data_IF_800238257203
#
_entry.id   IF_800238257203
#
_cell.length_a   1.000
_cell.length_b   1.000
_cell.length_c   1.000
_cell.angle_alpha   90.00
_cell.angle_beta   90.00
_cell.angle_gamma   90.00
#
_symmetry.space_group_name_H-M   'P 1'
#
loop_
_entity.id
_entity.type
_entity.pdbx_description
1 polymer ?
#
# COMPACT_ATOMS: atom_id res chain seq x y z
N UNK A 1 23.75 -1.41 -10.36
CA UNK A 1 22.67 -0.95 -8.64
C UNK A 1 22.87 0.23 -8.01
N UNK A 2 24.17 0.51 -8.10
CA UNK A 2 24.57 1.59 -7.20
C UNK A 2 24.14 2.74 -7.72
N UNK A 3 24.12 2.78 -8.98
CA UNK A 3 22.99 4.14 -9.51
C UNK A 3 21.73 4.16 -9.31
N UNK A 4 21.09 3.41 -9.17
CA UNK A 4 19.63 3.18 -8.63
C UNK A 4 19.71 3.75 -7.72
N UNK A 5 20.33 3.03 -6.89
CA UNK A 5 20.63 3.60 -5.18
C UNK A 5 20.16 4.94 -4.73
N UNK A 6 21.37 5.61 -5.77
CA UNK A 6 21.71 7.08 -5.47
C UNK A 6 20.74 8.05 -6.08
N UNK A 7 19.73 6.96 -6.85
CA UNK A 7 19.01 7.55 -7.56
C UNK A 7 17.70 7.75 -6.74
N UNK A 8 17.61 6.38 -6.27
CA UNK A 8 16.23 6.19 -5.20
C UNK A 8 16.48 7.47 -4.27
N UNK A 9 17.76 7.16 -3.25
CA UNK A 9 17.92 7.79 -2.60
C UNK A 9 17.26 9.73 -2.52
N UNK A 10 18.00 10.01 -3.78
CA UNK A 10 17.60 11.80 -3.94
C UNK A 10 16.58 11.92 -4.07
N UNK A 11 15.43 11.06 -4.64
CA UNK A 11 14.00 11.33 -4.76
C UNK A 11 13.08 11.04 -3.26
N UNK A 12 13.76 10.26 -2.50
CA UNK A 12 13.21 9.95 -0.87
C UNK A 12 13.70 11.56 -0.08
N UNK A 13 14.52 11.80 -0.62
CA UNK A 13 15.56 12.94 -0.20
C UNK A 13 14.67 14.24 -0.43
N UNK A 14 14.74 14.37 -1.81
CA UNK A 14 13.63 15.29 -2.38
C UNK A 14 12.38 15.57 -1.54
N UNK A 15 11.50 14.53 -1.98
CA UNK A 15 10.29 14.35 -1.33
C UNK A 15 9.86 15.50 -0.07
N UNK A 16 9.01 15.86 0.19
CA UNK A 16 8.61 17.01 0.76
C UNK A 16 9.56 17.96 1.54
N UNK A 17 10.55 18.29 0.68
CA UNK A 17 11.30 19.93 0.76
C UNK A 17 10.16 21.03 0.23
N UNK A 18 9.97 20.77 -1.38
CA UNK A 18 8.90 21.56 -1.16
C UNK A 18 7.06 21.14 -1.87
N UNK A 19 6.64 21.35 -0.13
CA UNK A 19 5.05 20.85 -0.72
C UNK A 19 4.78 21.29 -1.73
N UNK A 20 4.82 22.54 -2.23
CA UNK A 20 3.77 22.61 -3.82
C UNK A 20 4.33 22.17 -4.62
N UNK A 21 5.45 21.69 -5.32
CA UNK A 21 6.40 21.18 -5.94
C UNK A 21 5.59 20.96 -7.01
N UNK A 22 4.78 19.86 -7.18
CA UNK A 22 3.55 19.04 -7.69
C UNK A 22 2.23 20.34 -8.30
N UNK A 23 1.82 20.91 -7.55
CA UNK A 23 1.50 22.09 -7.97
C UNK A 23 2.27 23.22 -9.21
N UNK A 24 3.13 23.27 -8.63
CA UNK A 24 4.26 23.97 -9.56
C UNK A 24 4.55 23.53 -10.85
N UNK A 25 4.51 22.60 -10.57
CA UNK A 25 4.79 21.40 -12.24
C UNK A 25 3.60 21.43 -12.96
N UNK A 26 2.43 20.82 -12.29
CA UNK A 26 1.25 21.04 -13.04
C UNK A 26 1.14 21.89 -14.10
N UNK A 27 1.44 23.14 -12.91
CA UNK A 27 0.86 24.90 -13.56
C UNK A 27 1.90 25.16 -14.78
N UNK A 28 3.06 24.75 -14.42
CA UNK A 28 4.38 24.88 -15.39
C UNK A 28 3.71 23.91 -16.76
N UNK A 29 3.28 22.72 -16.88
CA UNK A 29 3.14 22.48 -17.96
C UNK A 29 1.91 22.97 -18.31
N UNK A 30 1.19 22.77 -18.10
CA UNK A 30 -0.21 23.50 -18.23
C UNK A 30 -1.33 22.26 -18.37
N UNK A 31 -1.03 21.34 -18.01
CA UNK A 31 -1.54 19.95 -17.46
C UNK A 31 -3.60 20.45 -17.61
N UNK A 32 -3.64 20.17 -18.95
CA UNK A 32 -4.98 20.32 -19.04
C UNK A 32 -6.12 19.03 -18.04
N UNK A 33 -5.46 18.44 -17.63
CA UNK A 33 -5.90 17.55 -17.13
C UNK A 33 -5.57 17.11 -15.50
N UNK A 34 -5.33 18.22 -15.02
CA UNK A 34 -4.74 18.92 -13.69
C UNK A 34 -5.74 18.86 -12.40
N UNK A 35 -6.43 19.63 -13.07
CA UNK A 35 -8.05 19.61 -12.20
C UNK A 35 -7.83 18.87 -11.03
N UNK A 36 -7.65 18.06 -11.20
CA UNK A 36 -7.81 16.67 -9.83
C UNK A 36 -6.75 16.95 -9.40
N UNK A 37 -5.25 16.66 -9.86
CA UNK A 37 -4.05 16.84 -9.34
C UNK A 37 -3.78 18.46 -8.50
N UNK A 38 -4.44 19.73 -9.23
CA UNK A 38 -4.23 20.92 -8.78
C UNK A 38 -5.01 21.25 -7.21
N UNK A 39 -6.20 20.18 -7.15
CA UNK A 39 -6.99 19.98 -5.99
C UNK A 39 -6.63 19.17 -5.36
N UNK A 40 -5.59 18.40 -5.15
CA UNK A 40 -5.12 17.68 -3.90
C UNK A 40 -4.09 18.40 -2.94
N UNK A 41 -4.77 17.95 -1.49
CA UNK A 41 -3.61 18.37 -1.09
C UNK A 41 -1.98 18.09 -1.08
N UNK A 42 -1.02 18.26 -1.05
CA UNK A 42 0.49 18.05 -0.98
C UNK A 42 0.78 16.54 -0.15
N UNK A 43 -0.17 15.86 0.91
CA UNK A 43 -0.13 14.93 1.01
C UNK A 43 -0.63 13.97 0.60
N UNK A 44 -1.68 14.33 -0.60
CA UNK A 44 -2.08 13.64 -1.29
C UNK A 44 -0.50 12.27 -2.29
N UNK A 45 0.22 12.96 -2.33
CA UNK A 45 1.51 12.82 -3.26
C UNK A 45 2.75 12.31 -2.20
N UNK A 46 2.26 12.13 -0.94
CA UNK A 46 3.05 12.23 0.53
C UNK A 46 4.27 13.18 0.20
N UNK A 47 3.85 14.49 0.04
CA UNK A 47 5.08 15.62 -0.23
C UNK A 47 4.79 16.77 0.80
N UNK A 48 3.86 16.78 1.32
CA UNK A 48 3.74 17.28 2.48
C UNK A 48 4.64 17.96 3.70
N UNK A 49 5.43 17.11 3.92
CA UNK A 49 6.54 17.26 4.74
C UNK A 49 8.10 16.34 4.25
N UNK A 50 9.11 16.42 4.59
CA UNK A 50 10.26 15.24 4.60
C UNK A 50 9.98 13.74 4.68
N UNK A 51 10.21 12.86 4.11
CA UNK A 51 9.53 11.64 4.50
C UNK A 51 10.25 10.93 6.09
N UNK A 52 11.60 11.46 6.24
CA UNK A 52 11.78 11.21 7.59
C UNK A 52 11.05 11.93 8.68
N UNK A 53 10.26 13.29 8.31
CA UNK A 53 9.28 13.64 9.55
C UNK A 53 8.45 13.38 9.38
N UNK A 54 7.55 12.00 8.46
CA UNK A 54 6.35 11.78 8.87
C UNK A 54 6.25 10.83 9.11
N UNK A 55 4.93 10.50 10.22
CA UNK A 55 4.35 9.61 11.00
C UNK A 55 2.88 9.53 11.02
N UNK A 56 2.35 9.72 9.81
CA UNK A 56 1.00 9.45 9.36
C UNK A 56 1.42 9.07 8.33
N UNK A 57 0.18 7.82 7.71
CA UNK A 57 0.14 7.56 6.22
C UNK A 57 -0.93 8.03 5.72
N UNK A 58 -0.58 8.71 5.14
CA UNK A 58 -1.36 9.98 3.77
C UNK A 58 -1.55 9.76 2.29
N UNK A 59 -2.27 10.60 2.09
CA UNK A 59 -2.97 10.62 0.25
C UNK A 59 -3.18 9.36 -0.26
N UNK A 60 -2.99 8.72 -1.78
CA UNK A 60 -3.11 7.64 -2.15
C UNK A 60 -2.67 6.51 -1.52
N UNK A 61 -3.24 5.47 -0.86
CA UNK A 61 -2.85 4.28 -0.49
C UNK A 61 -1.39 3.74 -1.37
N UNK A 62 -1.71 3.53 -2.51
CA UNK A 62 -0.57 2.37 -3.20
C UNK A 62 0.29 3.04 -3.38
N UNK A 63 0.53 4.94 -3.73
CA UNK A 63 1.58 5.45 -3.83
C UNK A 63 2.08 5.16 -2.27
N UNK A 64 1.59 5.27 -1.23
CA UNK A 64 2.09 5.63 0.13
C UNK A 64 3.07 4.43 0.58
N UNK A 65 2.61 2.91 -0.11
CA UNK A 65 2.89 2.06 0.00
C UNK A 65 4.19 1.27 -0.84
N UNK A 66 4.21 2.10 -1.92
CA UNK A 66 5.19 1.54 -2.71
C UNK A 66 6.86 2.78 -2.24
N UNK A 67 5.72 4.18 -1.83
CA UNK A 67 6.98 4.78 -1.27
C UNK A 67 7.56 4.08 0.13
N UNK A 68 7.09 3.55 1.00
CA UNK A 68 7.55 3.07 2.02
C UNK A 68 8.30 1.93 1.66
N UNK A 69 7.52 1.31 0.98
CA UNK A 69 8.62 0.02 0.74
C UNK A 69 10.01 0.58 -0.09
N UNK A 70 10.61 1.86 -0.74
CA UNK A 70 11.72 2.19 -0.94
C UNK A 70 12.14 2.71 0.21
N UNK A 71 11.69 3.21 0.80
CA UNK A 71 12.02 4.16 2.18
C UNK A 71 13.08 3.19 3.43
N UNK A 72 11.99 1.56 3.85
CA UNK A 72 12.52 0.72 4.16
C UNK A 72 13.26 0.17 3.48
N UNK A 73 13.43 -0.50 2.30
CA UNK A 73 14.95 -0.52 1.60
C UNK A 73 16.21 0.28 1.73
N UNK A 74 15.82 1.21 1.73
CA UNK A 74 16.97 2.44 1.41
C UNK A 74 17.74 2.94 2.61
N UNK A 75 16.52 2.95 3.29
CA UNK A 75 17.38 2.57 5.55
C UNK A 75 18.27 1.39 5.41
N UNK A 76 17.41 0.35 5.37
CA UNK A 76 18.18 -1.00 5.52
C UNK A 76 19.80 -0.80 4.81
N UNK A 77 19.70 -0.35 3.58
CA UNK A 77 21.36 -0.53 2.61
C UNK A 77 22.03 0.76 3.49
N UNK A 78 21.58 1.92 3.25
CA UNK A 78 22.67 3.02 4.02
C UNK A 78 22.78 3.24 5.28
N UNK A 79 21.76 2.38 6.07
CA UNK A 79 21.83 2.33 7.95
C UNK A 79 21.42 3.80 8.23
N UNK A 80 20.46 4.20 7.91
CA UNK A 80 19.63 5.52 7.98
C UNK A 80 18.70 5.18 9.37
N UNK A 81 19.04 5.28 9.96
CA UNK A 81 18.30 5.22 11.68
C UNK A 81 17.28 6.17 11.74
N UNK A 82 17.18 7.29 11.07
CA UNK A 82 16.48 8.51 11.22
C UNK A 82 15.22 8.04 9.77
N UNK A 83 15.12 7.51 8.76
CA UNK A 83 14.37 7.50 7.50
C UNK A 83 13.40 5.65 8.30
N UNK A 84 14.44 4.61 9.12
CA UNK A 84 13.91 3.72 9.58
C UNK A 84 12.72 3.98 10.36
N UNK A 85 13.04 4.65 11.42
CA UNK A 85 12.21 5.21 12.42
C UNK A 85 11.05 5.68 11.98
N UNK A 86 10.90 6.50 10.53
CA UNK A 86 9.74 7.08 10.14
C UNK A 86 8.84 6.16 9.79
N UNK A 87 9.58 5.62 8.76
CA UNK A 87 8.97 3.59 8.45
C UNK A 87 7.93 2.93 9.47
N UNK A 88 8.53 2.86 10.61
CA UNK A 88 7.88 2.25 11.89
C UNK A 88 6.74 3.31 12.44
N UNK A 89 6.85 4.30 12.71
CA UNK A 89 5.71 5.24 12.90
C UNK A 89 4.66 5.35 11.78
N UNK A 90 5.25 5.51 10.88
CA UNK A 90 4.05 5.32 9.72
C UNK A 90 3.30 3.80 9.50
N UNK A 91 3.95 2.79 9.83
CA UNK A 91 3.66 1.18 10.00
C UNK A 91 2.69 1.12 10.93
N UNK A 92 2.84 1.70 12.19
CA UNK A 92 2.17 1.65 13.44
C UNK A 92 0.71 2.41 13.45
N UNK A 93 0.84 3.50 12.71
CA UNK A 93 -0.17 4.28 12.54
C UNK A 93 -1.33 4.14 10.93
N UNK A 94 -0.45 2.97 9.86
CA UNK A 94 -1.24 1.91 9.11
C UNK A 94 -1.88 1.13 10.13
N UNK A 95 -1.05 0.38 10.87
CA UNK A 95 -1.49 -0.83 11.07
C UNK A 95 -2.93 -0.69 12.44
N UNK A 96 -2.46 0.40 13.02
CA UNK A 96 -3.20 0.51 14.51
C UNK A 96 -4.56 1.18 14.40
N UNK A 97 -4.27 2.39 13.11
CA UNK A 97 -5.44 3.29 12.85
C UNK A 97 -6.29 3.31 11.96
N UNK A 98 -5.50 2.85 10.62
CA UNK A 98 -6.12 2.93 9.09
C UNK A 98 -6.15 1.91 8.55
N UNK A 99 -5.99 0.65 9.29
CA UNK A 99 -6.14 -0.66 8.75
C UNK A 99 -7.50 -1.32 8.96
N UNK A 100 -8.18 -1.60 7.92
CA UNK A 100 -9.59 -2.70 7.98
C UNK A 100 -9.38 -3.49 8.98
N UNK A 101 -10.32 -4.73 9.67
CA UNK A 101 -10.20 -6.03 10.21
C UNK A 101 -9.40 -7.08 8.67
N UNK A 102 -9.78 -6.73 8.17
CA UNK A 102 -9.05 -7.58 6.77
C UNK A 102 -7.83 -7.50 6.43
N UNK A 103 -6.89 -6.27 7.25
CA UNK A 103 -5.67 -5.75 6.16
C UNK A 103 -5.83 -4.44 5.12
N UNK A 104 -7.20 -4.89 4.76
CA UNK A 104 -7.26 -3.68 3.99
C UNK A 104 -6.85 -2.13 4.17
N UNK A 105 -6.35 -1.63 3.36
CA UNK A 105 -6.43 0.11 3.91
C UNK A 105 -6.84 1.24 2.65
N UNK A 106 -7.09 2.24 3.05
CA UNK A 106 -7.56 2.99 1.78
C UNK A 106 -8.85 3.20 2.33
N UNK A 107 -9.72 4.32 3.06
CA UNK A 107 -11.16 3.72 3.11
C UNK A 107 -12.06 4.94 2.62
N UNK A 108 -11.36 5.39 1.64
CA UNK A 108 -11.79 6.45 0.85
C UNK A 108 -11.50 6.57 -1.03
N UNK A 109 -12.53 6.27 -1.71
CA UNK A 109 -12.34 5.78 -3.22
C UNK A 109 -11.80 7.38 -3.66
N UNK A 110 -12.42 8.60 -2.86
CA UNK A 110 -11.93 10.16 -3.51
C UNK A 110 -10.13 9.96 -3.50
N UNK A 111 -9.60 9.74 -4.58
CA UNK A 111 -8.21 9.52 -4.12
C UNK A 111 -7.49 8.32 -4.63
N UNK A 112 -8.54 7.29 -4.17
CA UNK A 112 -7.70 6.43 -3.38
C UNK A 112 -7.13 6.27 -2.52
N UNK A 113 -7.42 6.83 -1.62
CA UNK A 113 -6.96 7.21 -0.24
C UNK A 113 -6.76 7.15 1.03
N UNK A 114 -6.16 7.11 2.23
CA UNK A 114 -6.51 7.11 3.38
C UNK A 114 -7.19 8.59 3.68
N UNK A 115 -8.02 8.21 4.90
CA UNK A 115 -8.46 9.72 5.57
C UNK A 115 -8.16 9.67 6.73
N UNK A 116 -8.77 10.04 7.78
CA UNK A 116 -8.20 10.17 9.01
C UNK A 116 -8.08 9.13 9.80
N UNK A 117 -7.47 9.11 11.31
CA UNK A 117 -7.56 7.83 12.13
C UNK A 117 -8.61 7.53 12.26
N UNK A 118 -8.92 5.90 12.49
CA UNK A 118 -10.12 5.34 12.98
C UNK A 118 -11.29 5.85 11.86
N UNK A 119 -11.03 6.45 10.66
CA UNK A 119 -12.59 6.22 9.99
C UNK A 119 -12.43 5.42 8.73
N UNK A 120 -12.88 4.48 9.15
CA UNK A 120 -12.83 2.78 8.82
C UNK A 120 -14.25 2.68 8.25
N UNK A 121 -15.09 3.08 7.49
CA UNK A 121 -16.75 2.95 7.10
C UNK A 121 -16.40 1.48 6.04
N UNK A 122 -16.85 0.73 6.65
CA UNK A 122 -17.46 -0.95 6.14
C UNK A 122 -18.38 -0.99 4.93
N UNK A 123 -18.64 0.06 4.17
CA UNK A 123 -20.16 0.26 3.36
C UNK A 123 -19.36 1.34 2.06
N UNK A 124 -18.30 2.16 2.70
CA UNK A 124 -17.41 2.84 1.53
C UNK A 124 -16.16 3.10 1.39
N UNK A 125 -15.62 1.49 2.02
CA UNK A 125 -14.07 1.03 1.87
C UNK A 125 -13.49 1.00 0.72
N UNK A 126 -12.65 1.71 0.58
CA UNK A 126 -12.30 1.63 -0.80
C UNK A 126 -11.37 0.01 -0.85
N UNK A 127 -10.61 -0.21 0.13
CA UNK A 127 -9.75 -1.54 -0.08
C UNK A 127 -8.76 -2.03 -0.76
N UNK A 128 -8.28 -0.85 -1.88
CA UNK A 128 -8.09 -1.67 -3.09
C UNK A 128 -6.80 -2.59 -3.32
N UNK A 129 -7.51 -3.97 -4.27
CA UNK A 129 -6.32 -5.26 -3.83
C UNK A 129 -4.94 -4.42 -3.94
N UNK A 130 -4.80 -3.27 -4.78
CA UNK A 130 -2.95 -3.31 -5.30
C UNK A 130 -2.61 -2.63 -3.67
N UNK A 131 -3.60 -1.53 -3.35
CA UNK A 131 -2.76 -1.25 -1.90
C UNK A 131 -2.52 -2.67 -1.35
N UNK A 132 -3.51 -3.44 -1.15
CA UNK A 132 -2.85 -4.85 -0.47
C UNK A 132 -1.98 -5.32 -0.80
N UNK A 133 -1.66 -5.40 -1.76
CA UNK A 133 -0.15 -5.62 -2.50
C UNK A 133 0.66 -5.14 -2.11
N UNK A 134 0.55 -3.60 -2.28
CA UNK A 134 1.45 -2.69 -1.62
C UNK A 134 2.00 -2.94 -0.07
N UNK A 135 0.94 -3.53 0.47
CA UNK A 135 1.32 -3.42 1.88
C UNK A 135 2.07 -4.77 2.06
N UNK A 136 1.80 -6.02 0.94
CA UNK A 136 2.71 -7.38 1.09
C UNK A 136 4.30 -6.55 0.98
N UNK A 137 4.54 -5.63 0.17
CA UNK A 137 5.93 -5.05 -0.52
C UNK A 137 6.48 -4.30 0.83
N UNK A 138 5.52 -3.31 1.41
CA UNK A 138 6.45 -2.95 2.82
C UNK A 138 6.58 -3.62 3.71
N UNK A 139 5.40 -4.85 4.01
CA UNK A 139 5.67 -5.75 5.24
C UNK A 139 6.97 -6.75 5.07
N UNK A 140 7.15 -7.05 3.89
CA UNK A 140 8.76 -7.77 3.29
C UNK A 140 9.90 -6.88 4.11
N UNK A 141 9.62 -5.80 3.18
CA UNK A 141 11.26 -4.59 3.42
C UNK A 141 11.23 -4.20 4.81
N UNK A 142 10.26 -4.36 5.55
CA UNK A 142 10.33 -3.87 7.18
C UNK A 142 10.63 -5.50 7.75
N UNK A 143 10.50 -6.41 7.63
CA UNK A 143 10.50 -7.63 8.41
C UNK A 143 12.26 -8.26 8.08
N UNK A 144 12.77 -7.88 6.25
CA UNK A 144 14.12 -8.09 6.07
C UNK A 144 15.13 -7.05 6.82
N UNK A 145 14.81 -6.04 7.69
CA UNK A 145 15.49 -4.91 7.56
C UNK A 145 15.20 -4.69 9.26
N UNK A 146 13.94 -4.83 9.82
CA UNK A 146 13.77 -4.67 11.39
C UNK A 146 13.11 -5.99 11.65
N UNK A 147 13.29 -6.95 11.48
CA UNK A 147 13.21 -8.98 12.17
C UNK A 147 11.94 -8.41 13.33
N UNK A 148 10.63 -8.40 13.49
CA UNK A 148 9.62 -8.26 14.01
C UNK A 148 8.56 -9.67 13.33
N UNK A 149 8.03 -10.36 14.88
CA UNK A 149 6.67 -11.15 13.90
C UNK A 149 5.89 -10.09 13.98
N UNK A 150 5.43 -8.83 13.88
CA UNK A 150 3.79 -7.94 14.13
C UNK A 150 4.10 -7.78 11.87
N UNK A 151 5.19 -7.40 11.25
CA UNK A 151 5.18 -7.51 9.76
C UNK A 151 4.93 -8.80 9.50
N UNK A 152 5.14 -10.13 9.83
CA UNK A 152 4.78 -11.31 9.57
C UNK A 152 3.69 -11.75 9.79
N UNK A 153 3.16 -10.82 10.55
CA UNK A 153 1.61 -11.31 11.37
C UNK A 153 1.02 -10.51 10.46
N UNK A 154 1.00 -9.49 9.51
CA UNK A 154 0.45 -8.52 9.15
C UNK A 154 0.24 -9.16 7.31
N UNK A 155 1.91 -9.47 6.96
CA UNK A 155 1.71 -9.80 5.86
C UNK A 155 1.13 -10.97 5.29
N UNK A 156 0.93 -12.05 6.98
CA UNK A 156 0.16 -13.10 6.27
C UNK A 156 -1.06 -12.70 5.74
N UNK A 157 -1.90 -11.71 6.90
CA UNK A 157 -3.39 -11.37 6.38
C UNK A 157 -3.64 -10.88 5.66
N UNK A 158 -2.18 -9.95 4.91
CA UNK A 158 -2.86 -9.16 3.61
C UNK A 158 -2.63 -10.71 2.51
N UNK A 159 -2.02 -11.45 2.58
CA UNK A 159 -1.77 -12.32 1.16
C UNK A 159 -3.41 -12.94 1.14
N UNK A 160 -3.74 -13.54 2.42
CA UNK A 160 -5.10 -13.90 2.50
C UNK A 160 -6.22 -13.75 2.27
N UNK A 161 -6.34 -12.18 3.13
CA UNK A 161 -7.56 -11.44 3.35
C UNK A 161 -7.58 -10.16 1.93
N UNK A 162 -5.97 -10.18 1.86
CA UNK A 162 -6.09 -8.47 1.28
C UNK A 162 -6.02 -8.82 -0.16
N UNK A 163 -5.11 -10.02 -0.52
CA UNK A 163 -4.92 -10.16 -1.59
C UNK A 163 -5.84 -11.58 -3.23
N UNK A 164 -5.92 -12.64 -2.45
CA UNK A 164 -6.34 -13.25 -2.50
C UNK A 164 -7.56 -13.57 -2.50
N UNK A 165 -8.09 -13.38 -1.92
CA UNK A 165 -9.66 -13.04 -1.47
C UNK A 165 -10.29 -12.52 -2.61
N UNK A 166 -9.69 -11.32 -3.19
CA UNK A 166 -10.04 -10.67 -4.10
C UNK A 166 -9.95 -11.55 -5.57
N UNK A 167 -9.67 -12.75 -5.31
CA UNK A 167 -9.17 -13.45 -7.04
C UNK A 167 -10.34 -14.53 -7.09
N UNK A 168 -10.83 -14.93 -7.87
CA UNK A 168 -11.78 -15.76 -7.74
C UNK A 168 -10.84 -17.10 -8.05
N UNK A 169 -11.40 -18.27 -7.58
CA UNK A 169 -10.73 -19.75 -7.58
C UNK A 169 -9.86 -20.25 -8.93
N UNK A 170 -11.07 -19.81 -9.94
CA UNK A 170 -9.80 -20.50 -11.33
C UNK A 170 -9.38 -19.36 -11.86
N UNK A 171 -8.75 -18.43 -10.86
CA UNK A 171 -7.79 -17.07 -11.61
C UNK A 171 -8.27 -16.18 -12.66
N UNK A 172 -9.75 -16.38 -12.63
CA UNK A 172 -10.37 -15.78 -14.05
C UNK A 172 -10.82 -14.34 -13.72
N UNK A 173 -11.28 -13.62 -12.39
CA UNK A 173 -12.15 -12.13 -11.91
C UNK A 173 -11.40 -12.03 -10.84
N UNK A 174 -11.54 -10.58 -10.84
CA UNK A 174 -10.92 -10.20 -9.24
C UNK A 174 -11.87 -9.08 -9.05
N UNK A 175 -11.63 -9.14 -7.97
CA UNK A 175 -12.18 -7.46 -7.17
C UNK A 175 -11.15 -6.49 -7.44
N UNK A 176 -11.21 -5.04 -7.49
CA UNK A 176 -10.50 -4.07 -7.49
C UNK A 176 -10.59 -3.29 -6.23
N UNK A 177 -12.07 -3.32 -6.03
CA UNK A 177 -12.31 -2.76 -4.69
C UNK A 177 -12.59 -3.84 -3.50
N UNK A 178 -12.22 -4.01 -2.66
CA UNK A 178 -12.96 -4.97 -1.49
C UNK A 178 -13.84 -4.22 -0.13
N UNK A 179 -14.59 -4.09 -0.60
CA UNK A 179 -15.87 -3.17 0.41
C UNK A 179 -15.94 -4.57 1.71
N UNK A 180 -15.90 -4.26 2.70
CA UNK A 180 -16.42 -4.76 4.14
C UNK A 180 -17.82 -5.26 4.09
N UNK A 181 -18.88 -4.23 3.81
CA UNK A 181 -20.38 -4.26 3.47
C UNK A 181 -20.41 -4.39 1.73
N UNK A 182 -20.86 -5.61 1.40
CA UNK A 182 -21.73 -5.58 0.36
C UNK A 182 -23.79 -5.45 0.47
N UNK A 183 -24.36 -4.38 -0.46
CA UNK A 183 -25.65 -4.07 -0.16
C UNK A 183 -26.27 -4.27 -1.46
N UNK A 184 -26.59 -5.47 -2.07
CA UNK A 184 -26.85 -5.43 -3.40
C UNK A 184 -28.26 -4.21 -3.68
N UNK A 185 -29.11 -4.07 -2.54
CA UNK A 185 -29.65 -3.26 -2.76
C UNK A 185 -29.32 -1.77 -2.81
N UNK A 186 -28.51 -1.00 -2.43
CA UNK A 186 -27.68 -0.06 -2.83
C UNK A 186 -27.37 0.06 -4.48
N UNK A 187 -27.61 1.72 -4.55
CA UNK A 187 -27.27 1.89 -6.27
C UNK A 187 -25.78 2.03 -6.06
N UNK A 188 -25.27 0.78 -6.90
CA UNK A 188 -23.15 1.31 -7.32
C UNK A 188 -22.75 2.46 -7.28
N UNK A 189 -23.69 3.41 -7.81
CA UNK A 189 -23.47 5.32 -8.15
C UNK A 189 -23.91 5.60 -6.55
N UNK A 190 -23.75 5.13 -5.55
CA UNK A 190 -23.81 5.75 -4.13
C UNK A 190 -22.32 6.13 -3.91
N UNK A 191 -21.02 5.75 -4.86
CA UNK A 191 -19.87 6.35 -4.66
C UNK A 191 -19.13 6.37 -6.39
N UNK A 192 -20.09 6.84 -7.32
CA UNK A 192 -19.53 7.31 -8.43
C UNK A 192 -18.87 6.05 -8.76
N UNK A 193 -18.46 4.80 -9.02
CA UNK A 193 -17.15 4.14 -9.00
C UNK A 193 -17.52 3.01 -9.89
N UNK A 194 -17.17 2.92 -11.26
CA UNK A 194 -17.30 2.14 -12.12
C UNK A 194 -16.34 0.82 -11.57
N UNK A 195 -15.42 0.85 -10.96
CA UNK A 195 -14.63 -0.41 -10.14
C UNK A 195 -15.43 -0.53 -9.14
N UNK A 196 -16.42 -0.49 -8.77
CA UNK A 196 -17.15 -1.40 -8.01
C UNK A 196 -18.23 -2.09 -8.44
N UNK A 197 -17.94 -3.43 -7.80
CA UNK A 197 -18.90 -4.42 -8.47
C UNK A 197 -19.23 -5.39 -7.53
N UNK A 198 -20.48 -5.71 -7.11
CA UNK A 198 -20.70 -6.64 -5.85
C UNK A 198 -20.39 -8.23 -6.49
N UNK A 199 -19.84 -8.36 -7.57
CA UNK A 199 -18.70 -9.50 -7.67
C UNK A 199 -17.51 -9.59 -8.75
N UNK A 200 -17.03 -10.10 -8.93
CA UNK A 200 -16.18 -10.59 -9.56
C UNK A 200 -15.67 -10.22 -11.06
N UNK A 201 -14.86 -9.45 -11.46
CA UNK A 201 -15.24 -9.52 -12.92
C UNK A 201 -13.76 -9.73 -13.46
N UNK A 202 -13.38 -9.73 -14.98
CA UNK A 202 -12.82 -10.25 -16.09
C UNK A 202 -11.38 -9.16 -15.35
N UNK A 203 -11.51 -8.53 -16.09
CA UNK A 203 -11.22 -6.79 -16.17
C UNK A 203 -11.80 -5.59 -15.67
N UNK A 204 -10.70 -4.58 -15.79
CA UNK A 204 -11.24 -3.22 -14.97
C UNK A 204 -10.39 -2.25 -16.47
N UNK A 205 -10.70 -0.94 -16.93
CA UNK A 205 -10.57 0.13 -17.36
C UNK A 205 -9.14 0.47 -17.41
N UNK A 206 -8.79 0.43 -15.93
CA UNK A 206 -7.65 0.98 -15.23
C UNK A 206 -7.48 -1.05 -14.67
N UNK A 207 -6.51 -1.18 -15.65
CA UNK A 207 -6.09 -2.32 -14.99
C UNK A 207 -4.82 -2.99 -14.36
N UNK A 208 -5.16 -2.39 -12.80
CA UNK A 208 -3.46 -2.11 -12.15
C UNK A 208 -3.84 -3.23 -11.22
N UNK A 209 -4.86 -4.11 -10.69
CA UNK A 209 -5.10 -4.95 -9.93
C UNK A 209 -4.99 -6.60 -10.14
N UNK A 210 -5.14 -7.18 -11.62
CA UNK A 210 -5.57 -8.40 -11.88
C UNK A 210 -3.70 -8.40 -12.45
N UNK A 211 -2.94 -7.79 -12.94
CA UNK A 211 -1.13 -8.10 -12.90
C UNK A 211 -0.44 -7.89 -11.73
N UNK A 212 -0.85 -6.88 -10.84
CA UNK A 212 -0.27 -6.66 -9.65
C UNK A 212 -0.16 -7.65 -8.54
N UNK A 213 -1.53 -8.33 -8.72
CA UNK A 213 -2.08 -9.60 -8.12
C UNK A 213 -1.16 -10.91 -8.85
N UNK A 214 -1.26 -10.90 -9.83
CA UNK A 214 -0.33 -11.76 -10.71
C UNK A 214 1.52 -11.65 -10.30
N UNK A 215 1.71 -10.42 -9.99
CA UNK A 215 3.03 -10.47 -10.29
C UNK A 215 3.33 -10.61 -8.30
N UNK A 216 2.58 -10.54 -7.43
CA UNK A 216 2.76 -11.14 -6.37
C UNK A 216 2.85 -12.18 -6.45
N UNK A 217 1.69 -13.50 -6.49
CA UNK A 217 1.96 -14.74 -6.65
C UNK A 217 3.23 -15.22 -7.46
N UNK A 218 3.29 -14.67 -8.33
CA UNK A 218 4.21 -15.45 -9.02
C UNK A 218 5.78 -15.55 -8.22
N UNK A 219 6.16 -14.26 -7.76
CA UNK A 219 7.08 -14.04 -6.59
C UNK A 219 6.78 -14.52 -5.19
N UNK A 220 5.87 -15.26 -4.75
CA UNK A 220 5.18 -15.46 -3.38
C UNK A 220 6.24 -16.20 -2.53
N UNK A 221 7.28 -17.11 -3.13
CA UNK A 221 7.92 -17.73 -2.44
C UNK A 221 9.12 -17.01 -1.69
N UNK A 222 9.16 -15.99 -2.28
CA UNK A 222 10.12 -14.73 -1.60
C UNK A 222 9.70 -13.63 -0.19
N UNK A 223 8.40 -14.44 0.00
CA UNK A 223 7.43 -13.80 1.21
C UNK A 223 7.67 -14.61 2.39
N UNK A 224 7.36 -16.45 1.92
CA UNK A 224 7.22 -17.37 2.46
C UNK A 224 8.18 -17.70 3.37
N UNK A 225 9.58 -17.73 3.22
CA UNK A 225 10.74 -18.03 3.42
C UNK A 225 12.07 -16.83 3.90
N UNK A 226 12.23 -16.37 5.08
CA UNK A 226 13.19 -16.11 4.78
C UNK A 226 14.60 -16.70 5.77
N UNK A 227 15.77 -16.22 5.26
CA UNK A 227 16.72 -17.04 5.77
C UNK A 227 17.94 -16.06 6.36
N UNK A 228 18.62 -16.57 7.20
CA UNK A 228 20.13 -16.05 7.62
C UNK A 228 21.19 -16.91 7.27
N UNK A 229 22.60 -16.83 7.90
CA UNK A 229 23.22 -17.65 7.68
C UNK A 229 23.06 -18.81 8.28
N UNK A 230 22.26 -19.31 9.39
CA UNK A 230 22.46 -20.49 10.04
C UNK A 230 21.12 -20.89 10.08
N UNK A 231 19.82 -19.77 10.01
CA UNK A 231 18.55 -20.43 10.20
C UNK A 231 17.58 -19.98 9.19
N UNK A 232 17.12 -20.87 8.76
CA UNK A 232 15.25 -20.63 7.89
C UNK A 232 14.26 -20.21 9.23
N UNK A 233 13.93 -18.93 8.63
CA UNK A 233 12.34 -18.60 9.27
C UNK A 233 10.90 -18.36 7.90
N UNK A 234 10.07 -19.27 8.32
CA UNK A 234 8.54 -19.45 7.70
C UNK A 234 7.92 -18.23 8.34
N UNK A 235 8.04 -16.93 7.75
CA UNK A 235 7.11 -15.75 8.44
C UNK A 235 5.67 -16.18 8.32
N UNK A 236 5.35 -16.56 7.09
CA UNK A 236 4.07 -17.25 6.65
C UNK A 236 3.67 -18.53 7.28
N UNK A 237 3.32 -19.17 8.62
CA UNK A 237 2.97 -20.19 8.84
C UNK A 237 3.27 -20.21 10.33
N UNK A 238 2.41 -18.85 11.29
CA UNK A 238 2.34 -20.00 12.49
C UNK A 238 1.31 -20.46 12.39
N UNK A 239 0.95 -21.65 12.40
CA UNK A 239 -0.33 -22.98 12.34
C UNK A 239 0.63 -23.46 13.84
N UNK A 240 0.18 -23.46 14.63
CA UNK A 240 0.50 -24.24 15.77
C UNK A 240 0.75 -25.86 15.33
N UNK A 241 1.99 -26.17 15.48
CA UNK A 241 2.67 -27.36 15.02
C UNK A 241 3.19 -27.79 13.60
N UNK A 242 4.99 -27.06 13.94
CA UNK A 242 6.25 -28.09 13.36
C UNK A 242 7.09 -27.01 14.73
N UNK A 243 7.64 -28.05 15.23
CA UNK A 243 8.83 -28.03 16.19
C UNK A 243 9.91 -26.83 15.94
#
# INVERSE_FOLDING_TARGET
>A
EERYRKLAAYFIDERGRDPEFFHKEAAARSWSRTDYMDKQPPSYMQNHKPVREQDTVEGHAVRCMYLLTAAANLAAQNHDEALMAACRKMWDNMVDRRMYITGGIGSTYYGEAFTVDYDLPNDTAYAETCAAVGVCFFAKQMLEADPDARYADILEREIYNGTISGMQLDGTKFFYINQLEANPGMPTNAYGEEEYTPERIGWYDCACCPPNLARLMTSLGSYVWSSSEDTIFPPVCRGNGFL
#
